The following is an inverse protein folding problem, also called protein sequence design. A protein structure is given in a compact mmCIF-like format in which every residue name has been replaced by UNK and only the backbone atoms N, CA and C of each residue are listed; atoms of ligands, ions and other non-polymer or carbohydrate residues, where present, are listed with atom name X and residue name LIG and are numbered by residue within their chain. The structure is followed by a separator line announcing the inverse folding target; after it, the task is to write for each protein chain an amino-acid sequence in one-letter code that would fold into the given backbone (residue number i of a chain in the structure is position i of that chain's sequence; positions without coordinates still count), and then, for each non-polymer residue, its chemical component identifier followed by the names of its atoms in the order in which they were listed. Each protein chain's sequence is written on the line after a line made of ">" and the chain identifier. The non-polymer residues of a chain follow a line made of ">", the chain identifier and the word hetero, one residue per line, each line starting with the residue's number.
data_IF_905867153097
#
_entry.id   IF_905867153097
#
_cell.length_a   1.000
_cell.length_b   1.000
_cell.length_c   1.000
_cell.angle_alpha   90.00
_cell.angle_beta   90.00
_cell.angle_gamma   90.00
#
_symmetry.space_group_name_H-M   'P 1'
#
loop_
_entity.id
_entity.type
_entity.pdbx_description
1 polymer ?
#
# COMPACT_ATOMS: atom_id res chain seq x y z
N UNK A 1 8.57 0.49 -5.88
CA UNK A 1 10.10 -0.31 -5.75
C UNK A 1 9.63 -2.00 -5.70
N UNK A 2 11.27 -2.84 -5.89
CA UNK A 2 10.77 -4.18 -6.23
C UNK A 2 11.62 -5.03 -4.88
N UNK A 3 10.53 -6.09 -4.48
CA UNK A 3 10.52 -6.81 -3.77
C UNK A 3 10.56 -8.13 -4.14
N UNK A 4 11.21 -9.46 -3.43
CA UNK A 4 11.08 -10.91 -3.93
C UNK A 4 9.59 -11.23 -3.19
N UNK A 5 8.73 -12.18 -3.94
CA UNK A 5 7.43 -12.42 -3.35
C UNK A 5 6.99 -12.86 -2.20
N UNK A 6 5.92 -12.82 -1.69
CA UNK A 6 6.23 -13.47 -0.22
C UNK A 6 6.19 -15.21 -0.33
N UNK A 7 5.25 -15.61 -1.53
CA UNK A 7 5.73 -16.82 -1.88
C UNK A 7 7.37 -17.25 -2.01
N UNK A 8 7.78 -16.33 -2.62
CA UNK A 8 9.70 -16.65 -3.06
C UNK A 8 10.38 -16.63 -1.26
N UNK A 9 10.12 -15.60 -0.61
CA UNK A 9 9.98 -15.75 0.81
C UNK A 9 10.15 -16.93 1.39
N UNK A 10 8.51 -17.66 1.38
CA UNK A 10 8.23 -18.92 2.39
C UNK A 10 9.05 -19.95 1.63
N UNK A 11 8.83 -19.99 0.41
CA UNK A 11 9.93 -21.19 -0.12
C UNK A 11 11.33 -21.38 0.40
N UNK A 12 12.31 -20.15 0.34
CA UNK A 12 13.42 -19.93 0.87
C UNK A 12 13.62 -19.67 2.99
N UNK A 13 12.66 -20.11 3.41
CA UNK A 13 12.05 -19.79 5.00
C UNK A 13 12.90 -18.22 4.85
N UNK A 14 12.77 -16.94 4.51
CA UNK A 14 12.44 -15.52 5.26
C UNK A 14 11.11 -15.00 5.61
N UNK A 15 10.48 -16.03 6.65
CA UNK A 15 9.46 -15.48 7.45
C UNK A 15 9.49 -15.52 8.50
N UNK A 16 8.75 -14.35 9.02
CA UNK A 16 8.79 -13.91 10.69
C UNK A 16 7.03 -14.55 11.13
N UNK A 17 7.47 -15.39 12.30
CA UNK A 17 6.55 -15.51 13.00
C UNK A 17 5.74 -14.85 13.68
N UNK A 18 4.36 -14.58 14.06
CA UNK A 18 3.74 -13.75 15.07
C UNK A 18 2.55 -14.47 15.65
N UNK A 19 2.54 -14.49 16.71
CA UNK A 19 1.37 -14.99 17.77
C UNK A 19 0.43 -13.94 17.66
N UNK A 20 -1.07 -13.76 17.12
CA UNK A 20 -2.09 -13.41 16.59
C UNK A 20 -2.89 -13.92 17.54
N UNK A 21 -3.28 -13.80 18.93
CA UNK A 21 -4.65 -14.54 19.71
C UNK A 21 -4.79 -15.77 19.39
N UNK A 22 -3.43 -16.62 19.89
CA UNK A 22 -3.39 -17.86 19.61
C UNK A 22 -2.95 -18.44 18.05
N UNK A 23 -2.75 -17.79 16.99
CA UNK A 23 -2.85 -17.94 15.70
C UNK A 23 -1.72 -17.88 15.24
N UNK A 24 -0.45 -18.71 14.74
CA UNK A 24 0.73 -18.26 13.49
C UNK A 24 0.44 -18.11 12.61
N UNK A 25 0.88 -16.23 12.28
CA UNK A 25 0.56 -15.36 11.73
C UNK A 25 2.06 -15.18 11.16
N UNK A 26 2.03 -15.79 9.52
CA UNK A 26 4.05 -15.59 8.82
C UNK A 26 3.84 -14.21 8.22
N UNK A 27 4.79 -13.82 8.33
CA UNK A 27 5.10 -12.42 7.42
C UNK A 27 6.64 -12.69 6.42
N UNK A 28 6.21 -12.26 5.87
CA UNK A 28 7.67 -12.18 4.54
C UNK A 28 8.95 -10.81 5.71
N UNK A 29 10.03 -11.48 5.58
CA UNK A 29 11.20 -11.20 6.18
C UNK A 29 12.45 -10.40 5.26
N UNK A 30 12.14 -9.51 4.43
CA UNK A 30 13.04 -9.20 3.94
C UNK A 30 14.00 -8.53 4.13
N UNK A 31 14.08 -7.87 5.10
CA UNK A 31 15.68 -7.68 5.76
C UNK A 31 16.23 -8.73 5.55
N UNK A 32 15.89 -10.05 6.44
CA UNK A 32 16.78 -11.15 6.31
C UNK A 32 16.91 -11.79 4.97
N UNK A 33 16.17 -11.76 3.90
CA UNK A 33 16.34 -12.51 2.78
C UNK A 33 17.25 -11.39 1.84
N UNK A 34 17.22 -10.23 2.10
CA UNK A 34 18.10 -9.09 0.96
C UNK A 34 19.47 -9.28 1.94
N UNK A 35 19.75 -9.68 3.41
CA UNK A 35 21.10 -10.33 4.03
C UNK A 35 21.41 -11.21 3.70
N UNK A 36 20.91 -12.57 3.44
CA UNK A 36 21.02 -13.67 3.66
C UNK A 36 21.54 -14.79 2.34
N UNK A 37 20.77 -14.24 1.26
CA UNK A 37 20.22 -14.81 -0.26
C UNK A 37 21.32 -13.92 -1.00
N UNK A 38 22.49 -14.79 -1.29
CA UNK A 38 23.60 -14.41 -2.19
C UNK A 38 23.16 -14.24 -3.70
N UNK A 39 22.18 -14.25 -4.06
CA UNK A 39 21.39 -14.29 -5.47
C UNK A 39 20.29 -12.73 -5.34
N UNK A 40 19.60 -12.96 -4.57
CA UNK A 40 18.40 -11.48 -4.40
C UNK A 40 18.77 -10.23 -4.63
N UNK A 41 20.19 -10.33 -4.16
CA UNK A 41 20.70 -8.40 -4.75
C UNK A 41 20.71 -8.37 -6.02
N UNK A 42 21.75 -9.09 -6.33
CA UNK A 42 22.04 -8.93 -7.88
C UNK A 42 20.51 -9.30 -8.76
N UNK A 43 19.70 -10.37 -8.90
CA UNK A 43 18.48 -10.41 -9.52
C UNK A 43 17.41 -8.98 -9.35
N UNK A 44 17.31 -8.38 -7.93
CA UNK A 44 16.48 -7.62 -8.10
C UNK A 44 17.31 -6.50 -8.74
N UNK A 45 18.61 -6.17 -8.15
CA UNK A 45 19.32 -4.95 -9.44
C UNK A 45 19.35 -5.21 -10.80
N UNK A 46 19.56 -6.37 -11.41
CA UNK A 46 18.89 -6.61 -12.76
C UNK A 46 17.35 -6.60 -13.16
N UNK A 47 16.53 -6.60 -12.47
CA UNK A 47 15.29 -6.97 -12.95
C UNK A 47 14.81 -5.07 -12.66
N UNK A 48 15.65 -4.54 -11.67
CA UNK A 48 15.72 -3.12 -12.14
C UNK A 48 16.24 -2.28 -12.60
N UNK A 49 17.20 -3.06 -13.51
CA UNK A 49 17.91 -2.18 -14.43
C UNK A 49 16.83 -2.46 -15.86
N UNK A 50 16.18 -3.29 -15.86
CA UNK A 50 15.42 -3.67 -17.39
C UNK A 50 14.27 -2.61 -16.90
N UNK A 51 13.92 -2.36 -16.32
CA UNK A 51 12.46 -1.00 -15.57
C UNK A 51 13.25 -0.16 -15.53
N UNK A 52 14.19 0.09 -15.31
CA UNK A 52 14.68 1.74 -15.15
C UNK A 52 15.17 2.30 -16.57
N UNK A 53 15.40 1.11 -17.46
CA UNK A 53 15.45 1.34 -18.85
C UNK A 53 13.97 1.67 -19.56
N UNK A 54 12.73 1.28 -18.98
CA UNK A 54 11.58 1.36 -19.59
C UNK A 54 11.05 3.17 -18.85
N UNK A 55 12.06 3.31 -17.78
CA UNK A 55 11.78 4.79 -17.56
C UNK A 55 11.39 4.98 -16.24
N UNK A 56 10.73 3.54 -15.53
CA UNK A 56 10.73 3.96 -14.36
C UNK A 56 11.73 4.44 -12.73
N UNK A 57 11.11 5.41 -12.58
CA UNK A 57 11.70 5.30 -11.01
C UNK A 57 11.57 4.65 -10.29
N UNK A 58 13.08 4.11 -9.93
CA UNK A 58 12.77 3.29 -8.33
C UNK A 58 13.34 3.19 -7.62
N UNK A 59 12.44 3.51 -6.00
CA UNK A 59 13.51 3.07 -4.97
C UNK A 59 13.93 1.61 -4.74
N UNK A 60 15.23 1.65 -4.48
CA UNK A 60 15.82 0.60 -3.64
C UNK A 60 15.15 -0.12 -2.56
N UNK A 61 14.95 -1.27 -2.77
CA UNK A 61 14.26 -2.09 -1.17
C UNK A 61 15.15 -2.12 0.03
N UNK A 62 16.15 -2.97 -0.44
CA UNK A 62 16.98 -2.94 0.22
C UNK A 62 17.96 -1.51 1.41
N UNK A 63 17.80 -0.37 0.53
CA UNK A 63 18.21 0.43 0.97
C UNK A 63 16.66 1.54 1.79
N UNK A 64 15.57 1.22 1.73
CA UNK A 64 14.05 1.79 2.08
C UNK A 64 13.85 1.10 3.62
N UNK A 65 14.68 -0.36 3.28
CA UNK A 65 14.21 -1.05 4.65
C UNK A 65 15.54 -1.42 6.23
N UNK A 66 16.69 -0.65 5.26
CA UNK A 66 17.94 -0.41 6.18
C UNK A 66 17.60 1.11 6.58
N UNK A 67 17.10 2.03 6.17
CA UNK A 67 16.47 3.65 6.63
C UNK A 67 15.70 2.82 7.22
N UNK A 68 14.48 2.64 7.05
CA UNK A 68 13.47 2.17 7.94
C UNK A 68 13.59 1.83 9.28
N UNK A 69 14.97 0.77 9.60
CA UNK A 69 15.44 0.05 10.44
C UNK A 69 16.45 1.30 11.37
N UNK A 70 17.13 1.73 10.46
CA UNK A 70 17.92 3.01 11.05
C UNK A 70 17.11 4.05 11.67
N UNK A 71 15.84 4.77 11.23
CA UNK A 71 15.04 6.10 11.95
C UNK A 71 14.05 5.37 13.53
N UNK A 72 14.01 3.94 13.26
CA UNK A 72 13.79 2.79 14.68
C UNK A 72 14.43 3.12 15.54
N UNK A 73 15.73 2.58 14.82
CA UNK A 73 16.54 3.04 15.94
C UNK A 73 17.24 3.58 16.48
N UNK A 74 17.38 5.13 15.74
CA UNK A 74 17.34 6.32 16.21
C UNK A 74 16.44 7.00 16.87
N UNK A 75 15.00 6.57 16.73
CA UNK A 75 13.84 7.14 17.44
C UNK A 75 13.87 6.28 19.23
N UNK A 76 14.33 5.39 19.37
CA UNK A 76 14.29 4.32 20.27
C UNK A 76 15.15 5.12 21.44
N UNK A 77 16.70 5.71 20.67
CA UNK A 77 17.34 6.50 21.71
C UNK A 77 17.38 8.07 21.49
N UNK A 78 16.16 8.69 21.69
CA UNK A 78 15.59 10.05 20.71
C UNK A 78 15.76 10.05 22.44
N UNK A 79 16.03 10.95 23.25
CA UNK A 79 15.63 11.91 24.32
C UNK A 79 15.05 13.50 24.34
N UNK A 80 14.70 14.01 24.81
CA UNK A 80 14.83 15.40 24.95
C UNK A 80 15.93 16.00 26.09
N UNK A 81 17.07 16.96 25.61
CA UNK A 81 17.85 17.79 25.71
C UNK A 81 17.79 18.27 27.14
N UNK A 82 16.30 18.63 27.40
CA UNK A 82 16.11 19.16 28.62
C UNK A 82 14.87 18.70 29.51
N UNK A 83 14.50 17.59 29.10
CA UNK A 83 13.22 16.91 30.07
C UNK A 83 13.44 14.97 30.28
N UNK A 84 14.50 14.77 29.71
CA UNK A 84 14.85 13.03 29.52
C UNK A 84 13.92 12.73 28.73
N UNK A 85 12.97 13.13 28.32
CA UNK A 85 11.83 12.73 27.80
C UNK A 85 11.76 12.11 26.38
N UNK A 86 11.32 11.04 26.56
CA UNK A 86 11.53 9.54 24.88
C UNK A 86 10.46 10.32 24.04
N UNK A 87 10.31 9.84 22.93
CA UNK A 87 9.48 10.12 21.49
C UNK A 87 8.42 9.17 21.70
N UNK A 88 7.34 10.02 22.34
CA UNK A 88 5.61 9.32 22.09
C UNK A 88 5.77 9.00 20.93
N UNK A 89 5.58 7.60 20.86
CA UNK A 89 5.42 6.87 19.43
C UNK A 89 4.35 6.27 19.80
N UNK A 90 2.56 5.68 19.27
CA UNK A 90 1.77 4.94 19.31
C UNK A 90 2.04 3.18 18.60
N UNK A 91 1.67 2.48 19.08
CA UNK A 91 1.72 1.22 18.30
C UNK A 91 0.90 0.92 17.01
N UNK A 92 0.28 2.12 16.70
CA UNK A 92 -0.27 2.33 15.53
C UNK A 92 0.72 3.08 14.58
N UNK A 93 1.32 3.90 15.32
CA UNK A 93 2.35 4.39 14.32
C UNK A 93 3.65 4.01 13.88
N UNK A 94 4.07 2.96 14.51
CA UNK A 94 4.85 2.36 14.22
C UNK A 94 4.84 1.22 13.08
N UNK A 95 3.29 0.41 12.87
CA UNK A 95 2.64 -0.33 12.25
C UNK A 95 2.53 0.50 11.00
N UNK A 96 2.08 2.23 10.80
CA UNK A 96 2.17 3.06 9.68
C UNK A 96 3.75 3.23 8.72
N UNK A 97 5.16 3.00 9.22
CA UNK A 97 5.93 3.46 9.55
C UNK A 97 6.72 2.40 7.63
N UNK A 98 5.62 1.65 7.25
CA UNK A 98 5.87 0.87 5.81
C UNK A 98 6.06 1.56 5.05
N UNK A 99 7.48 1.16 4.18
CA UNK A 99 7.21 1.62 2.71
C UNK A 99 6.17 2.24 2.38
N UNK A 100 7.00 4.03 1.66
CA UNK A 100 5.98 4.71 0.89
C UNK A 100 6.18 4.59 -0.27
N UNK A 101 5.82 3.92 -1.07
CA UNK A 101 5.80 4.02 -2.57
C UNK A 101 4.35 3.68 -3.08
N UNK A 102 4.28 4.36 -4.07
CA UNK A 102 2.83 4.27 -4.64
C UNK A 102 2.69 2.77 -5.38
N UNK A 103 3.75 2.12 -6.06
CA UNK A 103 3.45 0.81 -6.71
C UNK A 103 4.51 -0.02 -6.22
N UNK A 104 4.32 -1.10 -5.70
CA UNK A 104 5.35 -2.00 -5.12
C UNK A 104 5.14 -3.12 -6.15
N UNK A 105 6.75 -3.76 -6.35
CA UNK A 105 6.65 -4.63 -7.57
C UNK A 105 7.07 -5.91 -6.90
N UNK A 106 6.60 -7.12 -7.11
CA UNK A 106 6.94 -8.19 -6.52
C UNK A 106 7.60 -9.24 -7.69
N UNK A 107 8.43 -9.89 -7.58
CA UNK A 107 9.13 -10.86 -8.40
C UNK A 107 9.11 -12.24 -7.55
N UNK A 108 8.60 -13.27 -8.27
CA UNK A 108 8.66 -14.34 -8.08
C UNK A 108 10.01 -15.38 -9.12
N UNK A 109 10.29 -15.97 -8.66
CA UNK A 109 11.29 -16.72 -9.56
C UNK A 109 11.36 -18.22 -9.35
N UNK A 110 11.61 -19.31 -10.39
CA UNK A 110 11.84 -20.52 -9.69
C UNK A 110 13.27 -20.90 -11.04
N UNK A 111 14.10 -21.43 -10.45
CA UNK A 111 15.38 -22.43 -11.10
C UNK A 111 14.90 -23.95 -11.85
N UNK A 112 15.14 -23.81 -13.21
CA UNK A 112 14.22 -25.51 -13.83
C UNK A 112 15.72 -25.95 -14.08
N UNK A 113 16.11 -27.29 -13.36
CA UNK A 113 17.38 -27.50 -13.45
C UNK A 113 17.68 -28.48 -14.28
N UNK A 114 17.70 -28.64 -15.89
CA UNK A 114 17.70 -29.70 -16.84
C UNK A 114 19.33 -30.30 -17.23
N UNK A 115 19.51 -31.66 -17.80
CA UNK A 115 20.79 -31.87 -18.38
C UNK A 115 21.00 -30.84 -19.77
N UNK A 116 20.07 -29.88 -20.30
CA UNK A 116 20.72 -29.51 -21.18
C UNK A 116 21.18 -27.77 -20.61
N UNK A 117 21.16 -27.27 -19.59
CA UNK A 117 20.93 -26.19 -19.05
C UNK A 117 20.40 -26.09 -18.11
N UNK A 118 20.06 -25.09 -17.14
CA UNK A 118 19.24 -24.20 -16.11
C UNK A 118 18.21 -23.03 -17.21
N UNK A 119 16.70 -23.47 -16.84
CA UNK A 119 16.19 -22.39 -16.98
C UNK A 119 15.21 -21.47 -15.79
N UNK A 120 14.68 -20.40 -16.48
CA UNK A 120 13.98 -19.51 -15.04
C UNK A 120 12.73 -19.30 -15.83
N UNK A 121 11.70 -19.62 -14.74
CA UNK A 121 10.56 -18.74 -14.95
C UNK A 121 10.62 -18.12 -13.65
N UNK A 122 9.45 -16.74 -14.03
CA UNK A 122 9.40 -15.54 -13.28
C UNK A 122 8.03 -15.47 -13.47
N UNK A 123 7.42 -14.62 -12.32
CA UNK A 123 6.40 -13.64 -12.69
C UNK A 123 7.00 -12.29 -11.74
N UNK A 124 6.70 -11.59 -12.90
CA UNK A 124 6.90 -10.01 -12.05
C UNK A 124 5.19 -9.39 -11.84
N UNK A 125 4.63 -8.64 -10.95
CA UNK A 125 3.45 -8.48 -10.81
C UNK A 125 3.34 -6.81 -9.95
N UNK A 126 3.00 -5.89 -10.30
CA UNK A 126 2.56 -4.62 -9.56
C UNK A 126 1.27 -4.51 -9.05
N UNK A 127 1.38 -3.92 -7.87
CA UNK A 127 0.56 -3.47 -6.88
C UNK A 127 0.38 -2.24 -6.50
N UNK A 128 -1.02 -1.50 -6.78
CA UNK A 128 -0.93 -0.55 -6.30
C UNK A 128 -1.16 -0.34 -4.22
N UNK A 129 0.01 0.29 -4.05
CA UNK A 129 0.33 0.64 -2.66
C UNK A 129 -1.52 0.65 -1.78
N UNK A 130 -2.50 1.96 -2.68
CA UNK A 130 -3.24 2.49 -2.11
C UNK A 130 -4.52 1.65 -2.01
N UNK A 131 -4.70 0.94 -2.65
CA UNK A 131 -5.92 -0.79 -3.10
C UNK A 131 -5.17 -1.97 -2.37
N UNK A 132 -4.15 -2.48 -2.57
CA UNK A 132 -3.49 -3.74 -2.71
C UNK A 132 -4.22 -4.24 -4.02
N UNK A 133 -4.66 -3.73 -5.05
CA UNK A 133 -4.90 -4.29 -6.40
C UNK A 133 -3.43 -4.88 -7.18
N UNK A 134 -3.31 -5.68 -7.56
CA UNK A 134 -2.88 -6.07 -8.76
C UNK A 134 -3.18 -5.29 -10.03
N UNK A 135 -2.46 -4.29 -10.74
CA UNK A 135 -2.40 -3.13 -11.81
C UNK A 135 -1.62 -3.95 -12.76
N UNK A 136 -0.29 -4.51 -12.52
CA UNK A 136 0.41 -5.12 -13.59
C UNK A 136 0.74 -6.48 -13.41
N UNK A 137 0.72 -7.42 -14.53
CA UNK A 137 1.59 -8.35 -14.37
C UNK A 137 2.60 -9.10 -15.92
N UNK A 138 3.42 -9.53 -15.22
CA UNK A 138 3.96 -10.07 -16.32
C UNK A 138 4.93 -11.68 -16.30
N UNK A 139 4.62 -12.94 -16.77
CA UNK A 139 5.41 -13.89 -16.69
C UNK A 139 6.12 -14.50 -17.65
N UNK A 140 6.85 -15.41 -17.69
CA UNK A 140 7.72 -16.57 -18.49
C UNK A 140 8.84 -17.10 -18.44
N UNK A 141 8.95 -17.66 -18.78
CA UNK A 141 10.18 -19.15 -18.82
C UNK A 141 11.36 -18.87 -20.07
N UNK A 142 12.62 -18.87 -19.15
CA UNK A 142 13.70 -18.83 -20.32
C UNK A 142 13.60 -20.43 -21.35
N UNK A 143 14.30 -20.08 -22.15
CA UNK A 143 14.68 -21.37 -22.66
C UNK A 143 16.23 -21.61 -22.31
N UNK A 144 16.50 -23.13 -21.74
CA UNK A 144 17.26 -23.62 -21.08
C UNK A 144 19.01 -23.44 -21.74
N UNK A 145 19.55 -22.39 -20.38
CA UNK A 145 21.26 -22.15 -21.08
C UNK A 145 22.19 -22.31 -19.18
N UNK A 146 23.57 -21.87 -20.08
CA UNK A 146 24.64 -22.29 -19.35
C UNK A 146 24.71 -21.02 -18.13
N UNK A 147 24.13 -19.63 -18.76
CA UNK A 147 24.37 -18.38 -18.31
C UNK A 147 23.47 -17.95 -16.42
N UNK A 148 24.09 -17.09 -15.48
CA UNK A 148 24.12 -17.43 -14.50
C UNK A 148 22.39 -16.95 -14.21
N UNK A 149 21.93 -17.33 -13.26
CA UNK A 149 20.89 -16.97 -12.93
C UNK A 149 20.08 -15.78 -13.54
N UNK A 150 21.04 -14.35 -12.32
CA UNK A 150 20.34 -13.16 -12.50
C UNK A 150 20.69 -12.78 -14.01
N UNK A 151 21.19 -12.90 -15.13
CA UNK A 151 21.05 -12.61 -16.18
C UNK A 151 20.22 -13.43 -16.93
N UNK A 152 19.47 -14.86 -16.59
CA UNK A 152 18.74 -15.47 -17.30
C UNK A 152 17.25 -14.58 -16.75
N UNK A 153 17.10 -14.68 -16.04
CA UNK A 153 15.68 -13.80 -15.17
C UNK A 153 15.88 -12.39 -15.52
N UNK A 154 17.00 -11.70 -15.62
CA UNK A 154 16.66 -9.92 -16.51
C UNK A 154 16.30 -10.23 -18.06
N UNK A 155 16.88 -11.37 -18.61
CA UNK A 155 16.16 -11.48 -20.26
C UNK A 155 15.55 -11.90 -20.29
N UNK A 156 14.55 -12.87 -19.45
CA UNK A 156 13.41 -13.42 -19.44
C UNK A 156 12.20 -12.34 -19.37
N UNK A 157 12.85 -11.20 -18.20
CA UNK A 157 11.60 -9.93 -18.27
C UNK A 157 11.89 -9.00 -19.24
N UNK A 158 13.00 -8.88 -19.75
CA UNK A 158 13.31 -7.77 -20.72
C UNK A 158 12.60 -8.50 -22.34
N UNK A 159 12.46 -9.74 -22.53
CA UNK A 159 11.66 -10.71 -23.34
C UNK A 159 10.35 -10.15 -23.14
N UNK A 160 9.86 -9.93 -21.86
CA UNK A 160 8.37 -10.11 -21.84
C UNK A 160 7.45 -8.91 -21.07
N UNK A 161 8.55 -8.21 -20.60
CA UNK A 161 8.06 -6.58 -20.21
C UNK A 161 6.98 -5.79 -20.93
N UNK A 162 6.96 -6.16 -22.52
CA UNK A 162 6.12 -5.34 -23.10
C UNK A 162 4.64 -5.25 -22.50
N UNK A 163 3.85 -6.54 -22.29
CA UNK A 163 2.47 -6.27 -21.45
C UNK A 163 2.45 -5.75 -20.24
N UNK A 164 3.32 -6.01 -18.80
CA UNK A 164 3.74 -5.22 -17.91
C UNK A 164 3.80 -3.69 -18.32
N UNK A 165 4.58 -3.39 -19.25
CA UNK A 165 4.75 -1.99 -19.45
C UNK A 165 3.30 -1.44 -19.83
N UNK A 166 2.65 -1.85 -20.93
CA UNK A 166 1.06 -1.17 -21.11
C UNK A 166 0.08 -1.33 -20.28
N UNK A 167 -0.07 -2.34 -18.91
CA UNK A 167 -0.76 -2.40 -17.96
C UNK A 167 -0.73 -1.09 -17.14
N UNK A 168 0.83 -0.74 -17.13
CA UNK A 168 1.48 0.02 -15.99
C UNK A 168 0.32 1.14 -16.73
N UNK A 169 1.03 1.79 -17.97
CA UNK A 169 0.06 2.81 -18.45
C UNK A 169 -0.74 2.97 -18.67
N UNK A 170 -1.54 1.91 -19.00
CA UNK A 170 -3.37 2.27 -18.50
C UNK A 170 -3.28 2.47 -17.68
N UNK A 171 -2.84 1.83 -16.15
CA UNK A 171 -3.32 1.92 -14.86
C UNK A 171 -3.01 3.84 -14.73
N UNK A 172 -1.31 4.26 -15.00
CA UNK A 172 -1.52 5.80 -14.99
C UNK A 172 -2.66 6.65 -15.82
N UNK A 173 -2.48 6.11 -16.55
CA UNK A 173 -3.86 7.27 -17.54
C UNK A 173 -5.02 6.77 -16.60
N UNK A 174 -5.66 5.86 -15.99
CA UNK A 174 -6.60 5.73 -15.10
C UNK A 174 -6.74 6.67 -14.18
N UNK A 175 -5.96 6.78 -13.41
CA UNK A 175 -5.49 7.32 -12.35
C UNK A 175 -5.24 9.01 -12.64
N UNK A 176 -4.97 9.18 -13.94
CA UNK A 176 -5.28 10.71 -14.22
C UNK A 176 -6.31 11.18 -15.03
N UNK A 177 -7.31 10.57 -15.38
CA UNK A 177 -8.42 10.78 -16.12
C UNK A 177 -9.56 10.26 -14.52
N UNK A 178 -9.76 9.55 -13.91
CA UNK A 178 -10.48 8.99 -12.78
C UNK A 178 -10.07 9.14 -11.72
N UNK A 179 -9.22 10.15 -11.38
CA UNK A 179 -8.32 10.07 -10.25
C UNK A 179 -8.22 8.88 -9.62
N UNK A 180 -7.43 9.33 -8.09
CA UNK A 180 -6.89 7.82 -7.09
C UNK A 180 -7.73 7.44 -6.37
N UNK A 181 -7.69 5.43 -6.25
CA UNK A 181 -8.50 4.72 -5.71
C UNK A 181 -8.36 4.90 -4.25
N UNK A 182 -9.17 5.14 -3.16
CA UNK A 182 -9.18 4.61 -1.72
C UNK A 182 -10.07 3.71 -1.52
N UNK A 183 -9.79 3.11 0.05
CA UNK A 183 -10.90 3.04 0.77
C UNK A 183 -11.02 4.21 2.01
N UNK A 184 -12.46 4.13 2.41
CA UNK A 184 -12.69 4.75 3.32
C UNK A 184 -13.76 4.25 4.56
N UNK A 185 -12.99 4.24 5.85
CA UNK A 185 -14.51 3.89 6.89
C UNK A 185 -14.90 4.40 7.55
N UNK A 186 -15.87 4.48 8.00
CA UNK A 186 -16.69 5.38 8.91
C UNK A 186 -17.25 4.44 10.27
N UNK A 187 -16.82 4.64 11.35
CA UNK A 187 -16.98 3.91 12.46
C UNK A 187 -17.60 5.23 14.06
N UNK A 188 -18.34 4.47 14.25
CA UNK A 188 -18.69 5.04 15.99
C UNK A 188 -17.71 4.72 17.39
N UNK A 189 -17.64 5.31 17.57
CA UNK A 189 -17.53 5.05 19.40
C UNK A 189 -18.03 4.30 19.97
N UNK A 190 -18.10 3.73 20.94
CA UNK A 190 -19.57 3.00 21.99
C UNK A 190 -19.67 3.46 22.58
N UNK A 191 -18.97 4.93 23.04
CA UNK A 191 -19.49 6.08 24.04
C UNK A 191 -19.70 7.36 23.30
N UNK A 192 -20.04 6.98 21.49
CA UNK A 192 -20.61 8.26 21.34
C UNK A 192 -22.57 7.81 21.27
N UNK A 193 -23.42 8.84 22.07
CA UNK A 193 -24.55 8.81 22.02
C UNK A 193 -25.78 8.56 20.46
N UNK A 194 -24.68 8.46 19.61
CA UNK A 194 -25.72 8.66 18.05
C UNK A 194 -24.98 7.52 16.98
N UNK A 195 -25.49 7.45 16.22
CA UNK A 195 -24.83 6.45 15.36
C UNK A 195 -24.79 6.74 14.02
N UNK A 196 -25.07 5.82 12.82
CA UNK A 196 -25.09 6.30 11.32
C UNK A 196 -26.27 6.42 10.92
N UNK A 197 -27.32 6.11 11.61
CA UNK A 197 -28.87 6.21 11.54
C UNK A 197 -29.31 7.29 11.95
N UNK A 198 -28.75 8.34 12.59
CA UNK A 198 -29.32 9.51 13.35
C UNK A 198 -29.54 10.47 11.85
N UNK A 199 -31.01 11.00 12.29
CA UNK A 199 -31.18 11.67 11.16
C UNK A 199 -30.75 13.06 11.34
N UNK A 200 -30.50 13.85 10.08
CA UNK A 200 -29.73 14.98 9.91
C UNK A 200 -30.52 15.65 8.81
N UNK A 201 -32.06 16.83 8.98
CA UNK A 201 -33.16 17.10 8.00
C UNK A 201 -33.52 16.41 7.09
N UNK A 202 -33.95 14.72 8.12
CA UNK A 202 -34.64 14.13 7.50
C UNK A 202 -34.13 13.45 6.45
N UNK A 203 -32.76 12.86 6.60
CA UNK A 203 -31.93 11.86 5.89
C UNK A 203 -30.66 11.50 6.78
N UNK A 204 -30.50 10.05 6.76
CA UNK A 204 -29.71 9.52 7.83
C UNK A 204 -28.41 9.71 8.00
N UNK A 205 -27.30 9.80 8.51
CA UNK A 205 -26.15 9.97 8.96
C UNK A 205 -25.77 9.43 7.44
N UNK A 206 -25.49 8.48 7.49
CA UNK A 206 -24.84 7.38 6.60
C UNK A 206 -25.64 7.94 4.84
N UNK A 207 -26.27 8.73 5.14
CA UNK A 207 -26.71 9.51 3.61
C UNK A 207 -26.21 10.85 3.54
N UNK A 208 -26.23 11.42 4.08
CA UNK A 208 -25.26 13.05 4.50
C UNK A 208 -23.72 12.04 4.25
N UNK A 209 -23.16 11.12 4.46
CA UNK A 209 -22.01 11.05 3.95
C UNK A 209 -21.91 10.33 2.48
N UNK A 210 -22.87 9.85 2.16
CA UNK A 210 -22.81 9.10 0.91
C UNK A 210 -23.06 10.64 -0.46
N UNK A 211 -23.69 11.51 0.22
CA UNK A 211 -24.23 12.85 -0.75
C UNK A 211 -23.15 13.81 -0.60
N UNK A 212 -22.15 13.85 0.63
CA UNK A 212 -20.98 14.43 0.48
C UNK A 212 -19.98 13.61 -0.81
N UNK A 213 -19.87 12.51 -0.60
CA UNK A 213 -18.85 11.60 -1.29
C UNK A 213 -19.13 11.62 -2.62
N UNK A 214 -20.64 11.88 -3.52
CA UNK A 214 -21.08 11.84 -4.41
C UNK A 214 -20.38 13.28 -5.16
N UNK A 215 -20.58 14.52 -4.47
CA UNK A 215 -19.83 15.53 -4.87
C UNK A 215 -18.29 15.86 -4.44
N UNK A 216 -17.27 14.80 -3.75
CA UNK A 216 -16.32 15.20 -3.40
C UNK A 216 -15.39 13.89 -3.98
N UNK A 217 -16.40 12.74 -5.00
CA UNK A 217 -15.07 11.93 -5.25
C UNK A 217 -15.32 12.68 -7.15
N UNK A 218 -14.37 12.08 -8.16
CA UNK A 218 -14.09 12.51 -9.01
C UNK A 218 -15.39 11.34 -10.15
N UNK A 219 -16.35 12.09 -10.86
CA UNK A 219 -17.53 11.80 -11.11
C UNK A 219 -18.75 10.88 -10.33
N UNK A 220 -18.18 11.72 -9.14
CA UNK A 220 -19.51 11.25 -7.60
C UNK A 220 -18.54 9.02 -7.98
N UNK A 221 -17.88 8.64 -8.02
CA UNK A 221 -17.29 7.09 -7.49
C UNK A 221 -16.89 6.81 -6.94
N UNK A 222 -17.87 6.26 -5.93
CA UNK A 222 -17.84 5.46 -4.62
C UNK A 222 -18.63 3.93 -4.56
N UNK A 223 -18.25 3.31 -3.78
CA UNK A 223 -19.09 1.95 -3.80
C UNK A 223 -19.58 1.55 -2.03
N UNK A 224 -20.28 2.01 -1.88
CA UNK A 224 -21.15 1.13 -0.08
C UNK A 224 -20.93 -0.10 0.12
N UNK A 225 -19.47 -0.88 0.25
CA UNK A 225 -19.47 -2.33 0.49
C UNK A 225 -20.51 -3.18 1.05
N UNK A 226 -20.03 -2.66 2.69
CA UNK A 226 -20.65 -3.09 4.28
C UNK A 226 -21.04 -1.61 4.72
N UNK A 227 -22.18 -1.90 5.65
CA UNK A 227 -22.25 -1.12 6.47
C UNK A 227 -23.48 -1.53 7.75
N UNK A 228 -23.66 -0.77 8.95
CA UNK A 228 -24.86 -0.87 9.76
C UNK A 228 -24.61 0.64 10.35
N UNK A 229 -25.57 0.12 11.49
CA UNK A 229 -25.46 2.24 12.28
C UNK A 229 -24.01 1.71 12.92
N UNK A 230 -22.99 1.33 13.08
CA UNK A 230 -22.02 1.26 14.15
C UNK A 230 -20.58 1.99 12.70
N UNK A 231 -21.22 0.85 11.62
CA UNK A 231 -19.86 1.17 10.64
C UNK A 231 -20.29 1.16 9.21
N UNK A 232 -19.54 1.99 8.64
CA UNK A 232 -19.96 2.14 6.94
C UNK A 232 -18.13 2.24 6.18
N UNK A 233 -18.43 1.25 5.05
CA UNK A 233 -17.25 0.64 4.87
C UNK A 233 -17.25 0.92 2.93
N UNK A 234 -16.43 2.18 2.52
CA UNK A 234 -16.68 2.74 1.35
C UNK A 234 -15.78 1.86 0.35
N UNK A 235 -15.68 1.43 -0.52
CA UNK A 235 -14.56 1.23 -1.59
C UNK A 235 -14.65 1.92 -2.87
N UNK A 236 -13.05 1.47 -3.62
CA UNK A 236 -13.53 2.12 -5.06
C UNK A 236 -13.74 4.06 -4.61
N UNK A 237 -13.67 4.79 -3.76
CA UNK A 237 -13.62 5.61 -3.91
C UNK A 237 -12.88 6.73 -4.41
N UNK A 238 -12.49 7.39 -5.66
CA UNK A 238 -12.12 8.02 -6.60
C UNK A 238 -12.34 9.09 -6.08
N UNK A 239 -10.60 9.62 -5.32
CA UNK A 239 -10.35 10.69 -5.16
C UNK A 239 -9.79 11.75 -6.49
N UNK A 240 -10.12 13.18 -6.30
CA UNK A 240 -8.98 14.20 -7.36
C UNK A 240 -7.49 13.72 -6.93
N UNK A 241 -6.52 13.84 -8.01
CA UNK A 241 -5.08 14.03 -7.46
C UNK A 241 -4.59 15.49 -6.86
N UNK A 242 -5.18 16.53 -7.17
CA UNK A 242 -5.00 17.74 -6.20
C UNK A 242 -6.21 18.38 -5.76
N UNK A 243 -5.71 18.85 -4.39
CA UNK A 243 -6.80 19.69 -3.69
C UNK A 243 -6.88 20.87 -4.43
N UNK A 244 -7.99 21.75 -4.40
CA UNK A 244 -7.95 23.02 -4.21
C UNK A 244 -6.90 23.99 -4.24
N UNK A 245 -6.02 23.75 -3.62
CA UNK A 245 -4.26 24.57 -3.62
C UNK A 245 -3.39 24.03 -4.47
N UNK A 246 -3.83 23.11 -5.14
CA UNK A 246 -2.92 22.32 -6.03
C UNK A 246 -1.69 21.46 -5.30
N UNK A 247 -2.59 21.00 -4.69
CA UNK A 247 -1.24 20.06 -3.07
C UNK A 247 -1.98 18.83 -3.27
N UNK A 248 -0.92 17.94 -3.48
CA UNK A 248 -1.06 16.27 -3.88
C UNK A 248 -2.04 16.13 -2.87
N UNK A 249 -3.16 15.62 -3.08
CA UNK A 249 -4.33 14.98 -2.29
C UNK A 249 -4.18 13.18 -1.78
N UNK A 250 -3.77 12.83 -1.18
CA UNK A 250 -4.10 11.51 -0.01
C UNK A 250 -5.43 11.24 0.41
N UNK A 251 -5.56 9.68 1.03
CA UNK A 251 -7.16 9.14 1.99
C UNK A 251 -6.62 9.71 3.16
N UNK A 252 -5.61 10.75 3.74
CA UNK A 252 -6.14 11.50 5.16
C UNK A 252 -6.16 13.34 4.45
N UNK A 253 -5.95 13.53 3.89
CA UNK A 253 -6.50 14.65 3.51
C UNK A 253 -7.69 14.54 2.89
N UNK A 254 -8.37 14.21 2.13
CA UNK A 254 -9.62 13.23 1.76
C UNK A 254 -10.61 13.39 2.95
N UNK A 255 -10.49 12.92 3.66
CA UNK A 255 -10.44 12.15 5.01
C UNK A 255 -11.02 13.35 6.07
N UNK A 256 -9.91 14.09 5.75
CA UNK A 256 -9.66 15.30 6.69
C UNK A 256 -10.60 16.75 6.43
N UNK A 257 -11.30 16.77 5.05
CA UNK A 257 -12.20 17.08 4.36
C UNK A 257 -13.72 16.76 5.23
N UNK A 258 -13.95 15.42 4.92
CA UNK A 258 -14.97 14.72 5.18
C UNK A 258 -14.96 15.29 6.92
N UNK A 259 -14.01 14.67 7.97
CA UNK A 259 -14.10 15.20 9.19
C UNK A 259 -14.55 16.24 8.95
N UNK A 260 -14.12 17.53 8.29
CA UNK A 260 -14.56 18.93 8.66
C UNK A 260 -15.67 19.42 8.56
N UNK A 261 -16.50 19.13 7.20
CA UNK A 261 -17.72 19.02 6.79
C UNK A 261 -18.52 17.94 7.88
N UNK A 262 -18.16 16.90 8.35
CA UNK A 262 -19.21 16.48 9.54
C UNK A 262 -18.80 17.35 10.99
N UNK A 263 -18.13 18.17 11.11
CA UNK A 263 -17.83 19.10 12.27
C UNK A 263 -18.67 20.24 12.57
N UNK A 264 -19.02 20.96 11.24
CA UNK A 264 -20.15 22.14 10.78
C UNK A 264 -21.37 21.62 10.73
N UNK A 265 -22.51 22.61 11.58
CA UNK A 265 -23.44 22.36 10.97
C UNK A 265 -24.28 22.10 9.85
N UNK A 266 -25.34 20.79 10.18
CA UNK A 266 -25.92 20.64 11.39
C UNK A 266 -25.43 19.66 12.42
N UNK A 267 -24.66 18.79 11.48
CA UNK A 267 -23.79 17.96 12.22
C UNK A 267 -23.40 18.16 13.32
N UNK A 268 -22.07 18.26 13.88
CA UNK A 268 -21.50 19.36 14.87
C UNK A 268 -20.88 17.86 15.85
N UNK A 269 -20.40 17.17 14.80
CA UNK A 269 -19.73 15.60 14.91
C UNK A 269 -18.51 16.05 15.61
N UNK A 270 -17.60 15.59 16.59
CA UNK A 270 -16.15 15.70 16.95
C UNK A 270 -15.80 14.12 16.32
N UNK A 271 -14.52 14.20 15.50
CA UNK A 271 -14.08 12.85 14.63
C UNK A 271 -12.88 13.17 14.62
N UNK A 272 -12.30 11.91 15.13
CA UNK A 272 -10.76 11.66 14.43
C UNK A 272 -10.22 10.66 12.94
N UNK A 273 -9.38 11.01 12.71
CA UNK A 273 -9.02 10.70 11.41
C UNK A 273 -8.06 9.55 11.33
N UNK A 274 -8.17 8.16 10.93
CA UNK A 274 -7.07 7.36 11.32
C UNK A 274 -6.40 7.04 9.81
N UNK A 275 -5.29 6.55 9.61
CA UNK A 275 -5.31 5.82 8.11
C UNK A 275 -4.16 4.97 8.49
N UNK A 276 -4.51 3.95 7.23
CA UNK A 276 -4.03 2.44 7.41
C UNK A 276 -2.80 2.40 5.92
N UNK A 277 -1.94 2.77 6.04
CA UNK A 277 -1.30 2.56 4.81
C UNK A 277 -1.20 4.32 3.92
N UNK A 278 -1.36 4.06 2.68
CA UNK A 278 -1.37 5.58 1.86
C UNK A 278 -2.67 5.59 1.24
N UNK A 279 -3.45 4.62 1.43
CA UNK A 279 -4.81 4.48 0.53
C UNK A 279 -6.14 3.85 1.72
N UNK A 280 -6.12 3.58 2.92
CA UNK A 280 -7.14 3.44 4.12
C UNK A 280 -7.14 4.76 4.72
N UNK A 281 -8.25 5.58 4.74
CA UNK A 281 -8.53 6.42 5.97
C UNK A 281 -9.66 6.15 6.35
N UNK A 282 -9.93 6.30 7.63
CA UNK A 282 -10.84 5.69 8.46
C UNK A 282 -11.05 7.02 9.78
N UNK A 283 -12.68 7.29 9.70
CA UNK A 283 -13.02 8.57 10.28
C UNK A 283 -13.91 7.80 11.78
N UNK A 284 -13.50 8.14 12.63
CA UNK A 284 -14.22 7.91 13.76
C UNK A 284 -15.17 8.96 14.45
N UNK A 285 -16.75 8.52 14.61
CA UNK A 285 -17.29 9.74 15.03
C UNK A 285 -17.33 9.01 16.54
N UNK A 286 -17.52 10.48 17.44
CA UNK A 286 -18.21 10.89 19.02
C UNK A 286 -17.07 11.57 19.38
N UNK A 287 -15.70 11.40 18.93
CA UNK A 287 -14.90 11.82 20.15
C UNK A 287 -13.04 11.71 18.97
N UNK A 288 -12.08 12.59 19.30
CA UNK A 288 -10.67 12.97 18.85
C UNK A 288 -9.69 12.17 19.54
#
# INVERSE_FOLDING_TARGET
>A
MILPSDNWCNQRYFMTNFSDQGNVVKVANYQQAFLEDTELGQVISKVGQVLTDQGYSLKDAEQEIKSISMKIAEDNVTTSKKSGASLVESPLDQLKRRVKSDVIIQLWWQVNRTGNGNSVSFTLEAFDAYTNKRIATSTGTTKPSSEMIPVLLAKAVKENIKPFDSQMDDWFADQSKRGREISLTIRCWDSWDKDLEEEYNGEELTDCIQDWLQKNCVNGTFNLSDGTESFAQFEQVRIPLLDEKDRAMDARAFATKLRKYLQQPPFNITSKVMVRGLGEAIVVLGEK
#
